data_IF_446808492642
#
_entry.id   IF_446808492642
#
_cell.length_a   1.000
_cell.length_b   1.000
_cell.length_c   1.000
_cell.angle_alpha   90.00
_cell.angle_beta   90.00
_cell.angle_gamma   90.00
#
_symmetry.space_group_name_H-M   'P 1'
#
loop_
_entity.id
_entity.type
_entity.pdbx_description
1 polymer ?
#
# COMPACT_ATOMS: atom_id res chain seq x y z
N UNK A 1 -10.19 3.98 32.23
CA UNK A 1 -9.51 5.36 31.33
C UNK A 1 -8.65 4.28 30.61
N UNK A 2 -8.61 4.64 29.19
CA UNK A 2 -7.80 3.92 28.26
C UNK A 2 -6.41 3.83 28.54
N UNK A 3 -5.78 3.44 28.03
CA UNK A 3 -4.51 3.60 27.74
C UNK A 3 -4.49 4.61 26.53
N UNK A 4 -3.39 6.02 27.01
CA UNK A 4 -3.38 6.60 25.53
C UNK A 4 -2.32 5.55 24.58
N UNK A 5 -2.89 5.72 23.83
CA UNK A 5 -2.95 4.62 22.54
C UNK A 5 -1.61 5.58 21.65
N UNK A 6 -0.45 4.64 21.57
CA UNK A 6 0.53 5.24 21.13
C UNK A 6 0.39 5.72 19.50
N UNK A 7 0.49 6.95 19.25
CA UNK A 7 0.14 7.56 17.57
C UNK A 7 1.88 6.70 17.01
N UNK A 8 2.28 6.67 16.48
CA UNK A 8 3.58 6.07 15.14
C UNK A 8 3.34 7.49 14.12
N UNK A 9 4.03 8.61 14.35
CA UNK A 9 4.21 9.28 13.05
C UNK A 9 5.14 8.81 12.15
N UNK A 10 4.53 8.61 11.09
CA UNK A 10 4.97 7.79 9.75
C UNK A 10 5.74 8.73 8.79
N UNK A 11 5.23 10.20 8.96
CA UNK A 11 5.59 11.17 8.23
C UNK A 11 6.76 12.53 9.10
N UNK A 12 7.13 12.17 10.55
CA UNK A 12 7.68 13.10 10.69
C UNK A 12 8.75 13.56 9.99
N UNK A 13 9.73 12.75 9.32
CA UNK A 13 10.41 13.29 7.98
C UNK A 13 10.71 14.44 7.06
N UNK A 14 8.85 14.58 6.90
CA UNK A 14 8.56 15.78 5.91
C UNK A 14 8.02 16.88 6.85
N UNK A 15 8.36 17.77 6.78
CA UNK A 15 8.53 19.42 7.22
C UNK A 15 6.93 19.78 6.29
N UNK A 16 6.23 19.42 6.69
CA UNK A 16 4.35 19.73 5.76
C UNK A 16 3.90 20.48 6.43
N UNK A 17 3.61 21.75 6.59
CA UNK A 17 3.21 22.24 7.29
C UNK A 17 1.21 22.44 7.07
N UNK A 18 1.15 22.12 5.66
CA UNK A 18 -0.22 22.23 5.29
C UNK A 18 -0.72 20.74 5.36
N UNK A 19 -1.72 20.68 6.84
CA UNK A 19 -2.37 19.40 6.89
C UNK A 19 -3.07 19.04 5.77
N UNK A 20 -3.75 19.29 5.23
CA UNK A 20 -4.16 19.04 4.09
C UNK A 20 -3.63 18.28 2.54
N UNK A 21 -2.06 18.85 2.55
CA UNK A 21 -1.17 18.18 1.51
C UNK A 21 -1.05 16.78 2.81
N UNK A 22 -0.98 17.36 3.31
CA UNK A 22 -0.38 15.80 4.72
C UNK A 22 -1.10 14.50 4.06
N UNK A 23 -1.99 14.84 4.37
CA UNK A 23 -3.21 13.89 4.22
C UNK A 23 -3.37 13.33 2.95
N UNK A 24 -3.59 14.00 2.05
CA UNK A 24 -4.03 13.93 0.52
C UNK A 24 -2.16 12.74 0.16
N UNK A 25 -1.19 12.73 0.43
CA UNK A 25 0.09 12.48 -0.05
C UNK A 25 0.12 11.17 0.60
N UNK A 26 -0.35 11.06 2.13
CA UNK A 26 -0.15 10.14 2.94
C UNK A 26 -0.94 9.36 3.11
N UNK A 27 -2.51 9.31 2.58
CA UNK A 27 -3.41 8.32 2.73
C UNK A 27 -3.08 7.00 1.97
N UNK A 28 -3.05 5.82 2.79
CA UNK A 28 -2.84 4.46 2.53
C UNK A 28 -3.72 3.38 3.08
N UNK A 29 -2.90 2.26 2.89
CA UNK A 29 -3.63 0.94 2.96
C UNK A 29 -2.82 0.83 4.47
N UNK A 30 -3.27 -0.09 5.73
CA UNK A 30 -2.98 -0.66 6.61
C UNK A 30 -2.89 -2.78 6.31
N UNK A 31 -2.24 -3.32 6.38
CA UNK A 31 -2.54 -4.79 6.34
C UNK A 31 -1.77 -5.54 8.30
N UNK A 32 -2.09 -5.49 8.78
CA UNK A 32 -1.53 -6.35 10.15
C UNK A 32 -1.57 -7.90 9.75
N UNK A 33 -0.21 -8.21 10.01
CA UNK A 33 0.27 -10.06 10.57
C UNK A 33 0.03 -10.10 11.55
N UNK A 34 -0.85 -11.01 11.78
CA UNK A 34 -1.21 -11.37 13.45
C UNK A 34 -0.41 -12.24 14.11
N UNK A 35 0.22 -13.16 13.17
CA UNK A 35 1.01 -13.86 13.32
C UNK A 35 2.86 -13.62 14.00
N UNK A 36 2.88 -12.75 12.78
CA UNK A 36 4.23 -12.04 12.89
C UNK A 36 4.19 -10.58 13.89
N UNK A 37 3.38 -10.26 14.55
CA UNK A 37 2.88 -8.98 15.05
C UNK A 37 3.20 -7.97 14.61
N UNK A 38 3.13 -7.91 13.04
CA UNK A 38 3.89 -7.04 12.35
C UNK A 38 2.89 -6.11 11.33
N UNK A 39 3.11 -4.56 10.79
CA UNK A 39 2.32 -3.76 10.12
C UNK A 39 3.01 -3.75 8.92
N UNK A 40 2.17 -3.85 7.48
CA UNK A 40 2.94 -3.03 6.64
C UNK A 40 2.03 -1.57 6.45
N UNK A 41 2.35 -0.84 6.41
CA UNK A 41 2.20 0.73 5.97
C UNK A 41 2.11 0.82 4.33
N UNK A 42 1.28 0.46 3.28
CA UNK A 42 1.49 1.24 1.96
C UNK A 42 1.22 2.40 0.82
N UNK A 43 1.45 3.21 1.05
CA UNK A 43 0.89 5.01 0.57
C UNK A 43 0.28 4.36 -0.49
N UNK A 44 -0.90 5.45 -0.84
CA UNK A 44 -1.52 5.49 -1.92
C UNK A 44 -0.26 6.31 -3.32
N UNK A 45 0.22 7.34 -2.52
CA UNK A 45 1.13 8.48 -3.36
C UNK A 45 2.48 7.97 -2.96
N UNK A 46 3.26 7.93 -2.15
CA UNK A 46 4.47 7.96 -1.56
C UNK A 46 5.07 6.63 -2.10
N UNK A 47 5.97 6.88 -2.63
CA UNK A 47 6.96 5.51 -3.02
C UNK A 47 7.52 4.49 -1.86
N UNK A 48 7.35 5.25 -0.91
CA UNK A 48 8.10 4.58 0.90
C UNK A 48 7.13 3.00 1.33
N UNK A 49 7.10 1.83 0.91
CA UNK A 49 6.34 1.33 1.70
C UNK A 49 7.15 0.83 3.22
N UNK A 50 6.39 1.24 4.17
CA UNK A 50 6.79 1.27 6.05
C UNK A 50 6.06 -0.27 6.37
N UNK A 51 7.43 -0.76 7.02
CA UNK A 51 6.94 -2.18 7.77
C UNK A 51 7.64 -2.03 9.20
N UNK A 52 6.85 -2.49 10.26
CA UNK A 52 6.92 -2.49 11.55
C UNK A 52 6.80 -3.31 12.17
N UNK A 53 7.48 -3.50 13.69
CA UNK A 53 6.99 -4.64 14.59
C UNK A 53 7.03 -4.31 15.66
N UNK A 54 6.02 -4.90 16.32
CA UNK A 54 5.01 -4.99 17.69
C UNK A 54 6.74 -5.18 18.60
N UNK A 55 6.48 -4.68 19.68
CA UNK A 55 7.61 -4.77 20.64
C UNK A 55 7.12 -5.30 21.76
N UNK A 56 7.72 -5.61 22.63
CA UNK A 56 7.24 -6.75 24.18
C UNK A 56 6.41 -5.45 24.76
N UNK A 57 6.87 -4.30 24.84
CA UNK A 57 6.35 -3.27 25.54
C UNK A 57 5.33 -2.50 24.81
N UNK A 58 4.58 -3.15 24.02
CA UNK A 58 3.06 -3.14 23.11
C UNK A 58 3.95 -1.44 21.78
N UNK A 59 4.94 -1.19 21.99
CA UNK A 59 5.34 -0.11 20.87
C UNK A 59 5.74 -0.68 19.41
N UNK A 60 5.97 0.18 18.90
CA UNK A 60 5.92 0.28 17.46
C UNK A 60 7.02 0.78 16.94
N UNK A 61 7.91 -0.15 16.43
CA UNK A 61 9.26 0.09 15.73
C UNK A 61 9.06 0.30 14.41
N UNK A 62 9.86 0.53 12.97
CA UNK A 62 9.75 0.88 12.33
C UNK A 62 10.80 -0.50 11.92
N UNK A 63 10.88 -1.36 11.30
CA UNK A 63 11.93 -2.95 10.95
C UNK A 63 12.27 -2.25 9.80
N UNK A 64 11.79 -1.90 8.54
CA UNK A 64 12.05 -2.18 7.10
C UNK A 64 11.53 -1.19 6.23
N UNK A 65 11.79 -0.93 5.19
CA UNK A 65 11.21 0.04 3.92
C UNK A 65 11.40 -0.47 2.43
N UNK A 66 10.58 -0.21 1.78
CA UNK A 66 11.01 -1.13 0.21
C UNK A 66 9.98 -0.01 -0.43
N UNK A 67 11.51 0.65 -1.66
CA UNK A 67 10.64 1.68 -2.30
C UNK A 67 10.49 1.22 -3.85
N UNK A 68 9.18 1.98 -4.33
CA UNK A 68 9.10 1.32 -5.77
C UNK A 68 9.31 2.32 -6.47
N UNK A 69 10.21 3.11 -6.25
CA UNK A 69 10.99 3.91 -7.37
C UNK A 69 10.35 4.65 -8.24
N UNK A 70 9.06 4.90 -7.78
CA UNK A 70 8.19 5.94 -8.90
C UNK A 70 7.55 7.13 -7.89
N UNK A 71 8.95 7.57 -6.94
CA UNK A 71 9.09 8.60 -6.57
C UNK A 71 9.09 9.99 -7.58
N UNK A 72 8.84 11.19 -6.87
CA UNK A 72 9.10 12.64 -7.93
C UNK A 72 8.60 13.56 -7.05
N UNK A 73 7.31 13.23 -5.68
CA UNK A 73 6.79 13.87 -5.77
C UNK A 73 7.33 14.80 -3.84
N UNK A 74 7.48 13.67 -3.71
CA UNK A 74 9.04 13.82 -2.25
C UNK A 74 10.01 14.99 -2.34
N UNK A 75 10.77 14.72 -3.78
CA UNK A 75 11.33 16.17 -3.52
C UNK A 75 10.83 17.48 -3.78
N UNK A 76 9.60 17.87 -4.35
CA UNK A 76 8.78 18.91 -4.26
C UNK A 76 8.53 18.90 -2.71
N UNK A 77 7.88 18.66 -1.95
CA UNK A 77 8.01 18.51 -0.86
C UNK A 77 8.37 19.97 -0.10
N UNK A 78 9.54 19.76 -0.33
CA UNK A 78 10.87 20.81 0.24
C UNK A 78 10.71 22.06 0.47
N UNK A 79 9.69 22.81 -0.16
CA UNK A 79 10.20 24.01 -0.80
C UNK A 79 9.10 24.69 -1.05
N UNK A 80 7.93 23.89 -0.67
CA UNK A 80 6.48 25.02 -0.88
C UNK A 80 5.68 25.05 0.23
N UNK A 81 4.78 26.21 0.65
CA UNK A 81 3.84 26.23 1.86
C UNK A 81 3.26 25.64 0.59
N UNK A 82 2.03 25.11 -0.02
CA UNK A 82 1.08 24.29 -0.71
C UNK A 82 1.69 23.33 -1.42
N UNK A 83 1.53 21.87 -1.16
CA UNK A 83 1.41 21.37 -1.94
C UNK A 83 0.67 20.58 -2.90
N UNK A 84 0.22 20.10 -4.39
CA UNK A 84 -0.43 19.80 -5.14
C UNK A 84 -0.19 18.50 -5.89
N UNK A 85 -0.83 17.53 -6.01
CA UNK A 85 -0.68 16.35 -7.23
C UNK A 85 -0.90 16.56 -8.30
N UNK A 86 0.51 16.26 -8.95
CA UNK A 86 0.46 16.78 -10.17
C UNK A 86 -0.18 15.66 -11.22
N UNK A 87 -1.20 15.86 -12.58
CA UNK A 87 -1.56 15.15 -13.10
C UNK A 87 -1.10 13.56 -13.82
N UNK A 88 0.37 13.99 -13.45
CA UNK A 88 1.82 12.48 -14.13
C UNK A 88 2.38 12.27 -12.83
N UNK A 89 1.25 12.13 -11.43
CA UNK A 89 1.69 11.65 -10.30
C UNK A 89 0.90 10.06 -10.28
N UNK A 90 2.16 9.58 -10.07
CA UNK A 90 1.67 8.19 -9.67
C UNK A 90 0.50 7.93 -8.77
N UNK A 91 -0.60 6.60 -8.65
CA UNK A 91 -0.80 5.89 -7.79
C UNK A 91 -0.29 4.76 -7.50
N UNK A 92 0.48 4.86 -6.15
CA UNK A 92 0.92 3.45 -6.26
C UNK A 92 0.04 2.05 -5.69
N UNK A 93 -0.47 2.36 -4.21
CA UNK A 93 -1.13 1.64 -3.41
C UNK A 93 -2.51 2.01 -3.90
N UNK A 94 -3.96 1.01 -4.18
CA UNK A 94 -5.18 0.82 -4.29
C UNK A 94 -5.58 0.28 -2.90
N UNK A 95 -4.83 -1.17 -2.35
CA UNK A 95 -5.39 -1.84 -1.70
C UNK A 95 -4.02 -2.81 -0.94
N UNK A 96 -4.45 -3.37 0.35
CA UNK A 96 -3.39 -3.94 0.85
C UNK A 96 -4.44 -5.09 1.78
N UNK A 97 -3.73 -5.98 2.07
CA UNK A 97 -4.24 -7.13 3.13
C UNK A 97 -3.18 -7.85 3.94
N UNK A 98 -2.77 -8.83 4.07
CA UNK A 98 -2.33 -9.96 4.99
C UNK A 98 -2.76 -11.36 5.34
N UNK A 99 -1.80 -12.64 4.96
CA UNK A 99 -2.43 -14.14 5.00
C UNK A 99 -1.56 -13.98 6.43
N UNK A 100 -1.40 -15.13 6.42
CA UNK A 100 -0.60 -15.98 7.58
C UNK A 100 1.12 -15.73 7.52
N UNK A 101 1.62 -15.72 6.36
CA UNK A 101 2.78 -15.85 6.41
C UNK A 101 3.17 -14.25 5.30
N UNK A 102 2.58 -13.65 5.03
CA UNK A 102 2.88 -12.70 3.81
C UNK A 102 1.98 -11.20 3.80
N UNK A 103 2.60 -10.14 3.45
CA UNK A 103 1.72 -9.22 3.42
C UNK A 103 1.41 -8.98 1.64
N UNK A 104 0.40 -8.51 1.44
CA UNK A 104 -0.24 -7.96 -0.10
C UNK A 104 -0.70 -6.68 -0.50
N UNK A 105 -0.10 -5.94 -1.45
CA UNK A 105 -0.37 -4.75 -2.11
C UNK A 105 -1.03 -5.05 -3.29
N UNK A 106 -2.23 -4.23 -3.81
CA UNK A 106 -2.90 -4.29 -5.18
C UNK A 106 -1.69 -2.36 -5.63
N UNK A 107 -0.86 -3.20 -6.38
CA UNK A 107 0.04 -1.68 -7.44
C UNK A 107 -1.24 -1.59 -8.19
N UNK A 108 -1.22 -0.08 -8.46
CA UNK A 108 -2.36 0.49 -9.48
C UNK A 108 -1.18 0.93 -10.32
N UNK A 109 -0.21 1.46 -10.57
CA UNK A 109 0.62 2.21 -11.55
C UNK A 109 -0.04 3.41 -12.78
N UNK A 110 -1.13 3.68 -12.13
CA UNK A 110 -2.43 4.69 -13.24
C UNK A 110 -1.37 6.12 -12.91
N UNK A 111 -1.23 7.12 -13.64
CA UNK A 111 -1.38 8.28 -13.23
C UNK A 111 -2.83 8.91 -13.04
N UNK A 112 -2.52 10.78 -12.09
CA UNK A 112 -3.52 10.70 -11.73
C UNK A 112 -4.64 11.51 -12.66
N UNK A 113 -3.65 11.63 -14.15
CA UNK A 113 -5.07 12.27 -15.27
C UNK A 113 -5.15 11.25 -16.34
N UNK A 114 -5.15 9.93 -15.67
CA UNK A 114 -5.45 8.60 -16.45
C UNK A 114 -4.48 8.71 -18.11
N UNK A 115 -3.75 9.82 -17.92
CA UNK A 115 -2.84 9.26 -19.19
C UNK A 115 -2.27 7.92 -20.16
N UNK A 116 -2.26 7.62 -18.81
CA UNK A 116 -1.56 5.97 -18.71
C UNK A 116 -2.36 5.02 -19.17
N UNK A 117 -2.25 4.15 -20.38
CA UNK A 117 -3.19 2.88 -20.25
C UNK A 117 -2.50 2.06 -19.67
N UNK A 118 -3.49 1.54 -18.47
CA UNK A 118 -2.52 -0.19 -17.74
C UNK A 118 -2.93 -1.04 -18.50
N UNK A 119 -2.12 -2.33 -18.98
CA UNK A 119 -2.72 -3.79 -19.86
C UNK A 119 -2.96 -4.36 -18.41
N UNK A 120 -1.81 -4.17 -17.32
CA UNK A 120 -2.15 -4.89 -15.69
C UNK A 120 -1.91 -4.04 -14.63
N UNK A 121 -2.78 -4.40 -13.50
CA UNK A 121 -2.13 -4.10 -12.22
C UNK A 121 -1.05 -5.46 -11.72
N UNK A 122 -0.77 -5.43 -10.62
CA UNK A 122 0.21 -6.01 -10.06
C UNK A 122 -0.19 -6.06 -8.43
N UNK A 123 0.18 -7.38 -8.26
CA UNK A 123 -0.03 -8.08 -6.81
C UNK A 123 0.92 -8.74 -6.29
N UNK A 124 2.20 -7.16 -5.45
CA UNK A 124 3.31 -7.58 -4.88
C UNK A 124 2.76 -8.37 -3.31
N UNK A 125 3.72 -9.19 -3.29
CA UNK A 125 3.72 -9.99 -2.06
C UNK A 125 5.06 -9.69 -1.26
N UNK A 126 5.09 -9.70 0.24
CA UNK A 126 6.19 -9.17 0.95
C UNK A 126 6.35 -10.23 1.92
N UNK A 127 7.52 -10.88 2.65
CA UNK A 127 7.43 -11.62 3.98
C UNK A 127 7.01 -11.32 4.77
N UNK A 128 6.81 -11.01 5.79
CA UNK A 128 6.32 -10.54 7.47
C UNK A 128 7.86 -9.78 7.17
N UNK A 129 8.90 -9.67 7.30
CA UNK A 129 10.28 -8.87 7.71
C UNK A 129 10.27 -8.03 6.19
N UNK A 130 9.27 -7.57 5.26
CA UNK A 130 9.25 -6.49 4.27
C UNK A 130 10.10 -6.50 2.94
N UNK A 131 10.60 -8.03 3.13
CA UNK A 131 11.03 -8.53 1.46
C UNK A 131 10.42 -8.92 0.65
N UNK A 132 10.58 -8.03 -1.06
CA UNK A 132 10.02 -8.19 -1.71
C UNK A 132 10.29 -10.05 -2.00
N UNK A 133 8.90 -10.73 -2.16
CA UNK A 133 9.17 -11.92 -2.59
C UNK A 133 8.52 -12.41 -3.18
N UNK A 134 7.51 -12.07 -4.44
CA UNK A 134 6.76 -12.25 -5.66
C UNK A 134 5.58 -11.18 -5.97
N UNK A 135 5.49 -11.10 -7.50
CA UNK A 135 4.87 -10.22 -8.15
C UNK A 135 3.66 -10.68 -9.02
N UNK A 136 2.58 -11.05 -8.93
CA UNK A 136 1.72 -11.16 -9.76
C UNK A 136 1.17 -10.02 -10.61
N UNK A 137 0.44 -10.70 -11.97
CA UNK A 137 -0.31 -9.67 -13.20
C UNK A 137 -1.60 -9.72 -12.63
N UNK A 138 -2.27 -9.30 -12.81
CA UNK A 138 -3.57 -9.23 -12.42
C UNK A 138 -4.43 -7.91 -13.41
N UNK A 139 -5.58 -8.62 -13.92
CA UNK A 139 -6.80 -7.40 -14.81
C UNK A 139 -6.64 -6.15 -14.22
N UNK A 140 -6.44 -5.18 -15.30
CA UNK A 140 -6.53 -3.81 -14.78
C UNK A 140 -7.81 -3.48 -14.43
N UNK A 141 -8.91 -4.06 -14.27
CA UNK A 141 -10.42 -4.10 -13.75
C UNK A 141 -10.27 -4.49 -11.98
N UNK A 142 -9.29 -5.09 -11.24
CA UNK A 142 -9.31 -5.01 -10.15
C UNK A 142 -9.16 -4.35 -9.14
N UNK A 143 -10.05 -3.90 -8.12
CA UNK A 143 -10.20 -2.51 -7.18
C UNK A 143 -9.83 -3.23 -5.78
N UNK A 144 -10.20 -3.94 -5.60
CA UNK A 144 -9.80 -4.04 -4.12
C UNK A 144 -9.22 -6.33 -4.10
N UNK A 145 -8.46 -6.26 -3.23
CA UNK A 145 -7.89 -7.57 -2.84
C UNK A 145 -7.99 -8.21 -1.29
N UNK A 146 -8.42 -9.74 -1.08
CA UNK A 146 -8.48 -9.98 -0.06
C UNK A 146 -7.39 -11.51 -0.67
N UNK A 147 -6.83 -12.03 0.44
CA UNK A 147 -6.08 -13.21 0.55
C UNK A 147 -6.71 -14.34 1.60
N UNK A 148 -6.58 -15.47 1.31
CA UNK A 148 -6.90 -16.51 2.21
C UNK A 148 -5.49 -16.36 3.25
N UNK A 149 -6.53 -16.92 4.41
CA UNK A 149 -5.09 -16.86 5.67
C UNK A 149 -3.69 -17.51 5.19
N UNK A 150 -4.27 -19.22 4.43
CA UNK A 150 -3.04 -20.41 3.84
C UNK A 150 -2.24 -19.97 2.64
N UNK A 151 -2.52 -18.50 2.37
CA UNK A 151 -1.90 -18.27 1.15
C UNK A 151 -2.69 -19.12 -0.13
N UNK A 152 -3.16 -19.66 0.03
CA UNK A 152 -4.37 -20.42 -1.02
C UNK A 152 -4.54 -20.27 -2.56
N UNK A 153 -5.22 -18.77 -1.63
CA UNK A 153 -6.09 -18.21 -3.07
C UNK A 153 -6.05 -16.74 -2.41
N UNK A 154 -6.19 -15.75 -3.71
CA UNK A 154 -6.56 -14.52 -3.59
C UNK A 154 -8.10 -14.55 -4.30
N UNK A 155 -8.65 -13.42 -3.61
CA UNK A 155 -10.19 -13.15 -4.02
C UNK A 155 -9.64 -11.29 -4.46
N UNK A 156 -10.68 -11.40 -5.91
CA UNK A 156 -10.48 -9.65 -6.06
C UNK A 156 -11.84 -9.41 -6.25
N UNK A 157 -12.34 -7.67 -6.11
CA UNK A 157 -13.21 -7.00 -6.55
C UNK A 157 -13.14 -6.25 -7.92
N UNK A 158 -13.58 -6.77 -8.84
CA UNK A 158 -13.87 -5.46 -10.17
C UNK A 158 -14.76 -4.77 -10.59
N UNK A 159 -14.24 -4.19 -11.58
CA UNK A 159 -15.23 -3.46 -11.85
C UNK A 159 -15.13 -4.24 -13.04
N UNK A 160 -16.50 -4.58 -14.32
CA UNK A 160 -17.01 -5.00 -15.43
C UNK A 160 -17.15 -3.73 -15.94
N UNK A 161 -16.84 -4.10 -17.72
CA UNK A 161 -17.14 -2.49 -18.73
C UNK A 161 -18.63 -1.99 -18.51
N UNK A 162 -19.42 -2.73 -17.86
CA UNK A 162 -20.71 -1.99 -17.85
C UNK A 162 -20.81 -1.19 -16.21
N UNK A 163 -19.65 -1.18 -15.55
CA UNK A 163 -19.42 -0.60 -13.90
C UNK A 163 -20.13 -1.48 -12.71
N UNK A 164 -20.49 -2.69 -13.09
CA UNK A 164 -21.07 -3.92 -12.45
C UNK A 164 -19.79 -4.31 -11.81
N UNK A 165 -20.26 -4.58 -10.38
CA UNK A 165 -19.18 -5.20 -9.76
C UNK A 165 -18.65 -6.89 -9.78
N UNK A 166 -18.03 -7.60 -9.66
CA UNK A 166 -17.51 -9.23 -9.72
C UNK A 166 -16.85 -9.24 -9.05
N UNK A 167 -16.81 -10.46 -8.24
CA UNK A 167 -15.65 -11.18 -7.46
C UNK A 167 -15.21 -12.32 -7.79
N UNK A 168 -14.07 -11.98 -8.33
CA UNK A 168 -13.22 -13.17 -8.95
C UNK A 168 -12.17 -13.87 -7.54
N UNK A 169 -12.25 -15.77 -7.85
CA UNK A 169 -11.04 -16.15 -7.59
C UNK A 169 -10.21 -16.74 -7.92
N UNK A 170 -8.57 -16.62 -7.85
CA UNK A 170 -7.75 -17.52 -8.06
C UNK A 170 -6.87 -18.15 -7.16
N UNK A 171 -6.15 -19.42 -7.60
CA UNK A 171 -4.84 -20.09 -6.87
C UNK A 171 -4.34 -18.94 -6.96
N UNK A 172 -2.77 -18.94 -5.66
CA UNK A 172 -2.16 -18.29 -5.49
C UNK A 172 -0.91 -19.62 -5.80
N UNK A 173 -0.59 -20.01 -7.13
CA UNK A 173 0.67 -20.74 -7.08
C UNK A 173 2.00 -20.17 -7.79
N UNK A 174 2.68 -20.70 -7.01
CA UNK A 174 3.89 -20.03 -7.40
C UNK A 174 4.58 -21.04 -8.32
N UNK A 175 4.99 -20.29 -9.64
CA UNK A 175 5.12 -20.86 -11.37
C UNK A 175 6.62 -20.64 -10.81
#
# INVERSE_FOLDING_TARGET
QGKESECIDLYSRFDIRDISAKYRLFQGRLAFNERARCLMFAPSYASEIAFYAEQDDGSWMKKDSFCLGTGGFEDRISESSGFELLKDDIRNCMDACSSENYFYMLYDGTDLGHTRKIEFRYVIRFTANGVLDCVYKVNPTVRNICVSYDDSAVYVLMIGKDGEYAIGKSELSIR
#
